data_IF_420274995445
#
_entry.id   IF_420274995445
#
_cell.length_a   1.000
_cell.length_b   1.000
_cell.length_c   1.000
_cell.angle_alpha   90.00
_cell.angle_beta   90.00
_cell.angle_gamma   90.00
#
_symmetry.space_group_name_H-M   'P 1'
#
loop_
_entity.id
_entity.type
_entity.pdbx_description
1 polymer ?
#
# COMPACT_ATOMS: atom_id res chain seq x y z
N UNK A 1 -39.49 -71.78 -32.53
CA UNK A 1 -38.06 -71.42 -33.11
C UNK A 1 -37.37 -70.65 -32.03
N UNK A 2 -36.36 -71.38 -31.22
CA UNK A 2 -35.62 -70.42 -30.09
C UNK A 2 -34.55 -70.23 -30.86
N UNK A 3 -33.98 -69.16 -30.79
CA UNK A 3 -32.54 -68.52 -30.30
C UNK A 3 -31.73 -69.07 -29.73
N UNK A 4 -30.50 -69.53 -30.18
CA UNK A 4 -29.53 -69.84 -28.67
C UNK A 4 -29.08 -68.76 -28.86
N UNK A 5 -28.68 -69.21 -27.28
CA UNK A 5 -28.32 -67.74 -26.75
C UNK A 5 -26.56 -67.43 -27.40
N UNK A 6 -26.54 -65.98 -27.87
CA UNK A 6 -25.04 -66.02 -28.34
C UNK A 6 -24.20 -66.12 -26.88
N UNK A 7 -23.69 -66.94 -27.11
CA UNK A 7 -22.14 -67.28 -26.42
C UNK A 7 -21.24 -65.89 -25.97
N UNK A 8 -21.80 -65.26 -25.22
CA UNK A 8 -20.52 -64.34 -24.66
C UNK A 8 -19.69 -64.54 -24.24
N UNK A 9 -17.94 -64.19 -24.96
CA UNK A 9 -16.65 -65.01 -24.21
C UNK A 9 -16.35 -65.27 -22.77
N UNK A 10 -15.90 -66.05 -22.59
CA UNK A 10 -15.60 -66.35 -21.25
C UNK A 10 -14.92 -65.45 -20.41
N UNK A 11 -14.57 -64.59 -20.49
CA UNK A 11 -13.77 -63.66 -19.70
C UNK A 11 -13.79 -62.28 -19.79
N UNK A 12 -14.74 -61.83 -20.37
CA UNK A 12 -15.17 -60.74 -20.69
C UNK A 12 -14.58 -59.42 -19.79
N UNK A 13 -14.42 -59.96 -18.10
CA UNK A 13 -14.06 -59.02 -16.87
C UNK A 13 -12.74 -58.99 -17.27
N UNK A 14 -11.60 -60.05 -17.87
CA UNK A 14 -10.37 -59.43 -17.85
C UNK A 14 -10.06 -58.68 -18.73
N UNK A 15 -10.85 -58.77 -19.73
CA UNK A 15 -10.82 -57.69 -20.89
C UNK A 15 -11.11 -56.73 -20.54
N UNK A 16 -12.28 -56.44 -19.59
CA UNK A 16 -12.50 -54.84 -19.65
C UNK A 16 -11.36 -54.18 -18.12
N UNK A 17 -10.82 -55.07 -17.58
CA UNK A 17 -9.60 -54.56 -16.64
C UNK A 17 -8.33 -54.16 -17.15
N UNK A 18 -8.21 -55.49 -18.67
CA UNK A 18 -6.82 -54.57 -19.63
C UNK A 18 -7.16 -53.41 -19.88
N UNK A 19 -8.52 -53.22 -20.41
CA UNK A 19 -8.47 -51.61 -20.87
C UNK A 19 -8.66 -50.34 -19.82
N UNK A 20 -8.68 -50.87 -19.16
CA UNK A 20 -8.70 -50.35 -17.46
C UNK A 20 -6.78 -50.08 -17.26
N UNK A 21 -6.61 -50.84 -17.24
CA UNK A 21 -5.17 -50.99 -16.86
C UNK A 21 -4.59 -49.93 -18.00
N UNK A 22 -4.82 -50.17 -19.32
CA UNK A 22 -4.04 -49.26 -20.36
C UNK A 22 -4.60 -48.03 -20.33
N UNK A 23 -5.77 -47.86 -20.13
CA UNK A 23 -6.21 -46.46 -20.00
C UNK A 23 -5.43 -45.65 -19.02
N UNK A 24 -5.36 -46.31 -17.25
CA UNK A 24 -4.42 -45.97 -15.95
C UNK A 24 -3.04 -45.44 -16.83
N UNK A 25 -2.47 -46.05 -17.59
CA UNK A 25 -1.12 -46.15 -18.38
C UNK A 25 -0.88 -44.93 -19.16
N UNK A 26 -2.25 -44.66 -20.06
CA UNK A 26 -2.22 -43.52 -20.98
C UNK A 26 -2.28 -42.43 -20.17
N UNK A 27 -3.38 -42.70 -18.87
CA UNK A 27 -3.00 -41.56 -17.92
C UNK A 27 -1.89 -41.06 -17.17
N UNK A 28 -1.67 -41.87 -17.17
CA UNK A 28 0.02 -41.89 -16.22
C UNK A 28 0.96 -40.85 -17.12
N UNK A 29 1.15 -41.44 -18.87
CA UNK A 29 1.80 -41.11 -19.61
C UNK A 29 1.34 -39.02 -20.13
N UNK A 30 0.04 -39.06 -20.23
CA UNK A 30 -0.17 -37.92 -20.13
C UNK A 30 -0.02 -36.68 -19.07
N UNK A 31 -0.30 -37.27 -17.91
CA UNK A 31 0.05 -36.50 -16.84
C UNK A 31 1.49 -36.48 -16.68
N UNK A 32 2.08 -37.08 -16.80
CA UNK A 32 3.75 -36.90 -17.14
C UNK A 32 4.07 -35.77 -17.69
N UNK A 33 4.05 -35.75 -19.06
CA UNK A 33 4.12 -34.84 -20.58
C UNK A 33 3.29 -33.75 -20.17
N UNK A 34 2.30 -33.30 -19.22
CA UNK A 34 1.40 -32.17 -19.14
C UNK A 34 2.65 -31.56 -17.69
N UNK A 35 2.85 -32.47 -16.64
CA UNK A 35 3.84 -32.05 -15.75
C UNK A 35 5.10 -31.35 -16.30
N UNK A 36 5.93 -31.79 -17.45
CA UNK A 36 7.12 -31.48 -18.34
C UNK A 36 6.99 -30.27 -18.37
N UNK A 37 5.40 -30.46 -19.38
CA UNK A 37 4.85 -28.78 -20.44
C UNK A 37 4.84 -27.49 -18.74
N UNK A 38 4.12 -28.18 -17.99
CA UNK A 38 4.09 -27.15 -16.83
C UNK A 38 5.44 -26.71 -16.11
N UNK A 39 6.43 -27.40 -16.25
CA UNK A 39 7.79 -26.99 -15.57
C UNK A 39 8.35 -26.09 -16.54
N UNK A 40 8.28 -26.33 -18.35
CA UNK A 40 8.77 -25.56 -19.30
C UNK A 40 8.20 -24.26 -19.26
N UNK A 41 6.81 -24.25 -19.20
CA UNK A 41 5.63 -22.87 -18.75
C UNK A 41 6.68 -22.12 -18.19
N UNK A 42 6.50 -22.89 -16.85
CA UNK A 42 7.37 -22.18 -15.12
C UNK A 42 8.96 -21.62 -15.64
N UNK A 43 9.76 -22.30 -16.27
CA UNK A 43 10.67 -21.65 -16.47
C UNK A 43 10.98 -20.64 -17.60
N UNK A 44 10.24 -20.79 -18.48
CA UNK A 44 9.84 -20.13 -19.73
C UNK A 44 8.95 -18.12 -19.12
N UNK A 45 8.35 -18.47 -18.13
CA UNK A 45 7.62 -17.10 -17.49
C UNK A 45 8.81 -16.87 -16.43
N UNK A 46 9.38 -17.41 -15.86
CA UNK A 46 10.98 -16.62 -15.11
C UNK A 46 11.52 -16.35 -16.26
N UNK A 47 11.92 -16.71 -17.13
CA UNK A 47 13.03 -16.04 -17.77
C UNK A 47 12.31 -14.63 -18.53
N UNK A 48 11.25 -14.38 -18.78
CA UNK A 48 9.77 -13.43 -19.20
C UNK A 48 10.19 -12.26 -18.34
N UNK A 49 9.47 -12.94 -16.71
CA UNK A 49 9.66 -11.86 -15.97
C UNK A 49 11.52 -11.27 -15.65
N UNK A 50 12.49 -11.94 -16.00
CA UNK A 50 13.47 -11.81 -15.79
C UNK A 50 14.06 -10.75 -16.52
N UNK A 51 13.71 -11.21 -18.03
CA UNK A 51 14.07 -10.28 -19.01
C UNK A 51 13.09 -8.68 -19.05
N UNK A 52 11.88 -8.71 -18.61
CA UNK A 52 11.14 -7.88 -18.56
C UNK A 52 11.07 -6.73 -17.61
N UNK A 53 12.19 -7.42 -16.00
CA UNK A 53 12.19 -6.64 -15.29
C UNK A 53 14.14 -5.88 -15.53
N UNK A 54 14.94 -6.56 -16.46
CA UNK A 54 15.79 -6.17 -16.91
C UNK A 54 15.56 -5.00 -17.78
N UNK A 55 14.45 -4.97 -18.68
CA UNK A 55 14.34 -4.11 -19.63
C UNK A 55 13.14 -2.56 -19.02
N UNK A 56 12.89 -2.88 -17.77
CA UNK A 56 12.65 -1.75 -17.12
C UNK A 56 13.14 -0.95 -16.24
N UNK A 57 14.67 -1.80 -15.78
CA UNK A 57 15.57 -1.03 -15.37
C UNK A 57 16.63 -0.60 -16.18
N UNK A 58 16.38 -0.64 -17.40
CA UNK A 58 17.49 0.12 -18.77
C UNK A 58 16.83 1.21 -18.74
N UNK A 59 15.62 1.84 -19.10
CA UNK A 59 14.12 2.59 -19.58
C UNK A 59 14.80 3.44 -18.42
N UNK A 60 14.25 3.03 -17.18
CA UNK A 60 14.19 3.99 -15.76
C UNK A 60 15.45 4.55 -15.85
N UNK A 61 16.91 3.71 -15.65
CA UNK A 61 18.21 4.32 -16.06
C UNK A 61 18.19 5.30 -17.26
N UNK A 62 17.76 4.92 -18.43
CA UNK A 62 17.57 6.24 -19.59
C UNK A 62 16.88 7.45 -19.43
N UNK A 63 16.07 7.01 -18.97
CA UNK A 63 14.95 8.53 -18.44
C UNK A 63 15.92 8.87 -17.07
N UNK A 64 16.27 8.45 -16.33
CA UNK A 64 17.18 9.11 -14.57
C UNK A 64 18.15 9.71 -15.60
N UNK A 65 19.33 9.07 -16.29
CA UNK A 65 20.46 9.89 -17.06
C UNK A 65 19.98 11.16 -17.89
N UNK A 66 18.49 10.95 -18.79
CA UNK A 66 18.54 12.30 -19.58
C UNK A 66 17.77 13.50 -18.68
N UNK A 67 17.35 13.12 -17.52
CA UNK A 67 16.46 14.08 -16.40
C UNK A 67 17.56 14.40 -15.61
N UNK A 68 18.71 13.66 -15.84
CA UNK A 68 20.18 14.37 -15.47
C UNK A 68 20.53 15.40 -16.40
N UNK A 69 21.30 15.30 -17.60
CA UNK A 69 21.48 15.61 -18.25
C UNK A 69 20.65 17.15 -18.53
N UNK A 70 19.30 17.08 -18.62
CA UNK A 70 18.51 18.38 -18.22
C UNK A 70 18.99 19.32 -17.17
N UNK A 71 19.08 18.72 -16.19
CA UNK A 71 19.45 19.65 -14.97
C UNK A 71 20.76 19.78 -15.26
N UNK A 72 21.19 19.46 -15.75
CA UNK A 72 22.88 20.07 -16.03
C UNK A 72 22.99 21.39 -17.17
N UNK A 73 22.25 20.74 -18.13
CA UNK A 73 22.07 22.16 -18.87
C UNK A 73 21.21 23.44 -18.54
N UNK A 74 20.07 23.34 -18.22
CA UNK A 74 19.60 24.12 -17.36
C UNK A 74 20.19 24.88 -16.10
N UNK A 75 21.16 24.51 -15.36
CA UNK A 75 22.22 24.76 -14.23
C UNK A 75 23.56 26.08 -15.03
N UNK A 76 23.95 24.97 -15.97
CA UNK A 76 24.86 25.61 -17.13
C UNK A 76 24.34 26.76 -17.79
N UNK A 77 22.91 26.85 -18.00
CA UNK A 77 22.55 28.22 -18.16
C UNK A 77 21.86 29.32 -17.41
N UNK A 78 21.91 28.90 -15.87
CA UNK A 78 21.87 29.90 -14.93
C UNK A 78 23.09 30.45 -14.79
N UNK A 79 24.25 29.41 -14.71
CA UNK A 79 25.47 30.30 -14.61
C UNK A 79 26.15 30.93 -16.06
N UNK A 80 25.42 30.88 -17.21
CA UNK A 80 26.19 31.55 -18.56
C UNK A 80 25.42 32.87 -18.45
N UNK A 81 24.15 32.38 -17.84
CA UNK A 81 23.53 33.94 -18.46
C UNK A 81 22.32 33.63 -19.28
N UNK A 82 21.65 34.98 -19.39
CA UNK A 82 20.22 34.59 -20.25
C UNK A 82 20.49 34.90 -21.58
N UNK A 83 22.07 34.68 -22.21
CA UNK A 83 22.37 35.67 -23.67
C UNK A 83 22.06 34.42 -25.04
N UNK A 84 21.80 32.80 -24.20
CA UNK A 84 22.02 31.82 -24.93
C UNK A 84 20.41 31.36 -25.12
N UNK A 85 19.83 31.67 -26.67
CA UNK A 85 18.65 31.47 -27.03
C UNK A 85 18.82 30.04 -27.25
N UNK A 86 19.65 29.84 -28.22
CA UNK A 86 20.70 28.22 -28.38
C UNK A 86 19.99 27.44 -27.49
N UNK A 87 20.75 27.78 -25.95
CA UNK A 87 20.14 26.66 -25.26
C UNK A 87 18.77 26.95 -24.76
N UNK A 88 18.10 27.40 -24.55
CA UNK A 88 16.33 27.51 -24.34
C UNK A 88 16.21 26.38 -25.05
N UNK A 89 16.24 26.47 -26.35
CA UNK A 89 15.49 25.61 -27.50
C UNK A 89 16.09 24.07 -27.52
N UNK A 90 17.48 24.19 -26.85
CA UNK A 90 17.65 22.71 -26.64
C UNK A 90 17.25 22.53 -25.58
N UNK A 91 17.20 22.59 -24.48
CA UNK A 91 16.18 22.46 -22.59
C UNK A 91 14.82 22.15 -23.57
N UNK A 92 14.47 22.94 -23.90
CA UNK A 92 12.61 22.78 -24.70
C UNK A 92 12.19 21.39 -25.07
N UNK A 93 13.51 20.76 -26.01
CA UNK A 93 13.83 19.79 -26.94
C UNK A 93 14.10 18.33 -26.02
N UNK A 94 15.14 18.62 -25.09
CA UNK A 94 15.36 17.68 -23.66
C UNK A 94 14.14 17.22 -22.87
N UNK A 95 13.28 18.56 -22.56
CA UNK A 95 11.97 18.46 -21.73
C UNK A 95 11.32 17.08 -22.62
N UNK A 96 10.97 17.71 -23.62
CA UNK A 96 10.19 16.84 -24.74
C UNK A 96 10.54 15.32 -24.93
N UNK A 97 12.06 14.73 -25.36
CA UNK A 97 12.68 13.71 -24.89
C UNK A 97 12.20 13.21 -23.62
N UNK A 98 13.07 13.96 -22.56
CA UNK A 98 12.52 13.38 -21.30
C UNK A 98 10.75 12.83 -20.92
N UNK A 99 10.47 13.25 -21.57
CA UNK A 99 8.59 12.90 -21.64
C UNK A 99 8.56 11.65 -22.11
N UNK A 100 9.18 11.26 -23.42
CA UNK A 100 8.83 9.83 -23.62
C UNK A 100 9.76 9.05 -22.93
N UNK A 101 11.22 9.29 -22.60
CA UNK A 101 11.50 8.42 -22.13
C UNK A 101 11.17 7.90 -21.04
N UNK A 102 10.53 8.87 -20.18
CA UNK A 102 9.59 8.91 -18.79
C UNK A 102 8.01 8.15 -18.84
N UNK A 103 7.65 8.08 -20.17
CA UNK A 103 6.02 7.18 -20.77
C UNK A 103 7.16 5.73 -20.65
N UNK A 104 8.04 5.47 -21.77
CA UNK A 104 8.03 4.51 -22.47
C UNK A 104 8.57 3.37 -20.77
N UNK A 105 9.39 3.94 -20.03
CA UNK A 105 9.88 3.55 -18.96
C UNK A 105 8.59 3.10 -17.80
N UNK A 106 7.94 4.11 -17.80
CA UNK A 106 6.48 3.54 -17.18
C UNK A 106 5.33 2.21 -18.11
N UNK A 107 5.71 2.18 -19.22
CA UNK A 107 5.03 0.81 -19.82
C UNK A 107 6.10 -0.36 -19.40
N UNK A 108 7.17 -0.06 -19.61
CA UNK A 108 8.58 -1.28 -19.24
C UNK A 108 7.91 -1.63 -18.12
N UNK A 109 7.87 -0.91 -17.14
CA UNK A 109 7.55 -0.87 -15.03
C UNK A 109 6.56 -1.97 -15.55
N UNK A 110 5.46 -1.27 -16.21
CA UNK A 110 3.66 -2.16 -16.04
C UNK A 110 4.46 -3.47 -16.74
N UNK A 111 5.03 -3.79 -18.01
CA UNK A 111 5.45 -4.80 -18.81
C UNK A 111 5.84 -5.77 -17.63
N UNK A 112 7.11 -5.51 -16.39
CA UNK A 112 7.54 -6.15 -15.61
C UNK A 112 6.77 -6.47 -14.66
N UNK A 113 5.95 -5.94 -14.26
CA UNK A 113 4.36 -6.34 -13.07
C UNK A 113 4.00 -7.28 -13.54
N UNK A 114 3.44 -6.93 -14.83
CA UNK A 114 2.52 -8.12 -15.66
C UNK A 114 3.08 -9.44 -15.71
N UNK A 115 4.85 -9.48 -16.12
CA UNK A 115 5.26 -10.51 -15.86
C UNK A 115 5.72 -11.34 -14.43
N UNK A 116 5.95 -10.49 -13.95
CA UNK A 116 6.25 -10.79 -12.33
C UNK A 116 4.74 -11.34 -11.51
N UNK A 117 3.71 -10.82 -11.98
CA UNK A 117 1.91 -11.38 -11.43
C UNK A 117 1.76 -13.03 -11.98
N UNK A 118 2.60 -13.30 -13.09
CA UNK A 118 2.37 -14.90 -13.75
C UNK A 118 3.84 -15.61 -13.04
N UNK A 119 4.56 -15.67 -12.47
CA UNK A 119 5.67 -16.54 -11.64
C UNK A 119 5.31 -15.74 -9.92
N UNK A 120 4.25 -15.24 -9.71
CA UNK A 120 4.14 -14.71 -8.10
C UNK A 120 2.90 -15.80 -7.78
N UNK A 121 2.89 -17.05 -7.26
CA UNK A 121 2.04 -17.89 -6.74
C UNK A 121 1.42 -17.40 -5.54
N UNK A 122 2.10 -16.17 -4.93
CA UNK A 122 1.22 -15.60 -3.69
C UNK A 122 0.50 -14.61 -3.71
N UNK A 123 -0.74 -14.81 -3.60
CA UNK A 123 -2.01 -13.71 -3.18
C UNK A 123 -1.60 -12.99 -1.96
N UNK A 124 -0.83 -10.97 -2.54
CA UNK A 124 -1.13 -10.44 -1.75
C UNK A 124 -1.93 -10.36 -0.86
N UNK A 125 -1.55 -10.56 0.68
CA UNK A 125 -2.83 -10.21 2.27
C UNK A 125 -2.15 -8.56 2.51
N UNK A 126 -3.28 -8.22 2.10
CA UNK A 126 -3.35 -6.52 2.80
C UNK A 126 -3.83 -6.76 4.13
N UNK A 127 -2.80 -6.34 5.51
CA UNK A 127 -3.05 -6.41 6.70
C UNK A 127 -3.80 -5.69 6.80
N UNK A 128 -5.13 -6.07 7.29
CA UNK A 128 -5.72 -4.58 8.49
C UNK A 128 -4.74 -4.14 9.47
N UNK A 129 -5.04 -2.68 9.53
CA UNK A 129 -4.97 -1.91 10.35
C UNK A 129 -5.33 -2.17 11.66
N UNK A 130 -4.86 -2.66 12.42
CA UNK A 130 -5.84 -3.25 13.91
C UNK A 130 -6.59 -2.05 14.39
N UNK A 131 -7.35 -1.34 14.33
CA UNK A 131 -8.01 -0.43 15.38
C UNK A 131 -8.68 -1.09 16.51
N UNK A 132 -8.04 0.16 17.89
CA UNK A 132 -8.69 -0.82 18.82
C UNK A 132 -10.29 -0.30 19.03
N UNK A 133 -11.33 -1.76 19.43
CA UNK A 133 -12.11 -1.46 19.59
C UNK A 133 -12.38 -0.29 20.75
N UNK A 134 -13.54 0.25 20.48
CA UNK A 134 -13.91 1.09 21.54
C UNK A 134 -14.80 0.31 23.14
N UNK A 135 -14.25 1.01 24.29
CA UNK A 135 -14.56 0.22 25.79
C UNK A 135 -16.46 0.16 25.47
N UNK A 136 -16.67 -1.44 25.72
CA UNK A 136 -18.15 -1.13 26.15
C UNK A 136 -18.93 -0.10 26.99
N UNK A 137 -20.22 0.07 26.94
CA UNK A 137 -20.69 0.98 27.44
C UNK A 137 -21.08 0.59 29.14
N UNK A 138 -21.10 -0.76 29.33
CA UNK A 138 -21.56 -1.43 30.94
C UNK A 138 -20.45 -0.91 31.97
N UNK A 139 -19.53 -0.39 32.00
CA UNK A 139 -18.26 -0.23 32.98
C UNK A 139 -18.71 1.45 32.92
N UNK A 140 -18.70 1.20 34.36
CA UNK A 140 -18.60 2.35 35.19
C UNK A 140 -17.71 3.83 35.27
N UNK A 141 -18.05 4.74 34.44
CA UNK A 141 -17.41 5.94 33.57
C UNK A 141 -16.99 7.30 34.71
N UNK A 142 -15.71 7.17 34.96
CA UNK A 142 -15.26 8.45 35.64
C UNK A 142 -14.74 9.50 34.69
N UNK A 143 -15.62 10.98 35.03
CA UNK A 143 -15.33 11.59 34.16
C UNK A 143 -14.38 12.78 34.77
N UNK A 144 -12.86 12.71 34.95
CA UNK A 144 -11.49 14.12 35.21
C UNK A 144 -11.20 14.91 34.15
N UNK A 145 -12.23 15.94 34.48
CA UNK A 145 -11.92 17.33 34.08
C UNK A 145 -10.43 18.03 33.79
N UNK A 146 -9.85 18.12 33.37
CA UNK A 146 -8.32 18.99 33.78
C UNK A 146 -9.03 20.23 33.37
N UNK A 147 -8.85 21.04 34.48
CA UNK A 147 -9.40 22.41 34.55
C UNK A 147 -8.62 23.36 33.65
N UNK A 148 -8.82 24.83 32.62
CA UNK A 148 -7.90 25.38 31.95
C UNK A 148 -7.26 26.07 32.41
N UNK A 149 -6.24 27.22 31.48
CA UNK A 149 -5.00 28.10 32.02
C UNK A 149 -6.49 28.91 32.21
N UNK A 150 -6.38 29.40 33.90
CA UNK A 150 -6.96 30.91 33.62
C UNK A 150 -6.97 32.21 32.88
N UNK A 151 -5.66 32.27 32.16
CA UNK A 151 -5.27 33.32 31.18
C UNK A 151 -3.85 32.49 29.96
N UNK A 152 -4.85 33.24 29.19
CA UNK A 152 -4.06 32.90 27.47
C UNK A 152 -2.46 33.21 27.64
N UNK A 153 -1.74 32.13 27.17
CA UNK A 153 -0.26 31.51 27.22
C UNK A 153 0.20 33.40 26.24
N UNK A 154 -0.41 33.55 25.27
CA UNK A 154 0.18 34.10 24.28
C UNK A 154 -0.08 35.77 24.77
N UNK A 155 -1.11 36.12 25.35
CA UNK A 155 -1.44 37.64 25.07
C UNK A 155 -1.95 37.93 26.64
N UNK A 156 -2.11 36.69 28.03
CA UNK A 156 -2.14 36.87 29.12
C UNK A 156 -3.76 37.82 29.31
N UNK A 157 -4.44 37.60 28.28
CA UNK A 157 -5.84 37.68 28.12
C UNK A 157 -6.62 36.89 29.05
N UNK A 158 -7.99 37.01 29.87
CA UNK A 158 -8.77 36.08 30.70
C UNK A 158 -10.00 36.21 29.72
N UNK A 159 -10.25 36.25 28.68
CA UNK A 159 -11.13 36.62 27.62
C UNK A 159 -11.07 35.02 26.81
N UNK A 160 -11.05 33.88 27.13
CA UNK A 160 -11.07 32.75 27.17
C UNK A 160 -12.39 31.86 26.61
N UNK A 161 -12.79 31.31 25.45
CA UNK A 161 -14.10 30.57 24.83
C UNK A 161 -13.85 29.09 25.02
N UNK A 162 -14.82 28.59 25.06
CA UNK A 162 -14.34 27.15 24.95
C UNK A 162 -14.87 26.66 23.53
N UNK A 163 -14.19 25.78 22.86
CA UNK A 163 -14.05 25.54 21.67
C UNK A 163 -14.62 23.71 21.31
N UNK A 164 -14.35 23.05 22.29
CA UNK A 164 -14.92 21.60 21.92
C UNK A 164 -13.56 20.87 23.22
N UNK A 165 -13.60 19.53 22.79
CA UNK A 165 -12.78 18.64 24.02
C UNK A 165 -12.08 17.45 23.62
N UNK A 166 -11.11 17.10 23.81
CA UNK A 166 -10.38 15.88 23.80
C UNK A 166 -10.87 15.04 24.71
N UNK A 167 -11.58 13.83 24.19
CA UNK A 167 -11.34 13.34 25.24
C UNK A 167 -10.93 12.17 25.31
N UNK A 168 -9.92 11.23 26.42
CA UNK A 168 -8.96 9.87 26.48
C UNK A 168 -9.54 9.30 27.42
N UNK A 169 -9.92 8.12 27.24
CA UNK A 169 -10.44 7.00 27.40
C UNK A 169 -9.17 6.23 28.31
N UNK A 170 -9.43 6.11 29.59
CA UNK A 170 -8.12 5.08 30.54
C UNK A 170 -8.78 4.39 31.26
N UNK A 171 -8.56 2.44 31.05
CA UNK A 171 -9.29 1.46 31.69
C UNK A 171 -8.14 1.41 32.98
N UNK A 172 -9.04 1.33 34.35
CA UNK A 172 -7.91 1.33 35.40
C UNK A 172 -9.02 -0.01 36.54
N UNK A 173 -7.98 -0.23 36.81
CA UNK A 173 -8.41 -2.08 37.52
C UNK A 173 -9.06 -1.40 39.12
N UNK A 174 -9.48 -1.65 39.74
CA UNK A 174 -10.33 -1.16 40.96
C UNK A 174 -10.22 -2.99 41.20
N UNK A 175 -9.96 -3.07 42.76
CA UNK A 175 -10.39 -4.46 43.19
C UNK A 175 -11.83 -4.70 43.06
N UNK A 176 -11.90 -6.11 42.03
CA UNK A 176 -12.94 -6.44 41.90
C UNK A 176 -14.02 -6.02 40.94
N UNK A 177 -13.21 -5.02 40.14
CA UNK A 177 -13.86 -3.53 39.38
C UNK A 177 -13.38 -3.18 37.85
N UNK A 178 -13.94 -2.79 37.35
CA UNK A 178 -13.17 -2.08 35.98
C UNK A 178 -13.53 -0.61 36.06
N UNK A 179 -13.22 0.49 36.28
CA UNK A 179 -13.77 1.59 35.52
C UNK A 179 -13.13 2.23 34.74
N UNK A 180 -13.49 3.01 33.28
CA UNK A 180 -12.85 3.85 32.67
C UNK A 180 -13.06 5.07 32.90
N UNK A 181 -12.04 5.88 33.08
CA UNK A 181 -11.61 7.54 33.67
C UNK A 181 -11.05 7.89 31.96
N UNK A 182 -12.47 8.53 31.83
CA UNK A 182 -12.58 9.51 30.78
C UNK A 182 -12.17 11.20 31.12
N UNK A 183 -10.70 11.15 30.67
CA UNK A 183 -10.00 12.48 30.55
C UNK A 183 -10.08 13.65 29.72
N UNK A 184 -10.65 14.20 30.22
CA UNK A 184 -11.44 15.42 29.39
C UNK A 184 -10.47 16.85 29.39
N UNK A 185 -9.91 16.88 28.43
CA UNK A 185 -9.35 17.69 28.21
C UNK A 185 -10.00 19.21 27.49
N UNK A 186 -10.25 20.16 28.12
CA UNK A 186 -11.46 21.09 27.12
C UNK A 186 -10.28 22.36 26.41
N UNK A 187 -10.50 21.98 24.82
CA UNK A 187 -9.81 23.55 24.14
C UNK A 187 -10.38 24.78 24.17
N UNK A 188 -9.65 25.57 24.61
CA UNK A 188 -9.67 27.09 24.57
C UNK A 188 -9.18 27.67 23.74
N UNK A 189 -9.79 29.15 22.87
CA UNK A 189 -9.23 30.06 21.98
C UNK A 189 -9.39 31.12 23.10
N UNK A 190 -8.44 32.31 22.47
CA UNK A 190 -8.46 33.28 23.03
C UNK A 190 -9.21 34.76 21.79
N UNK A 191 -10.63 35.31 22.62
CA UNK A 191 -10.86 36.15 21.81
C UNK A 191 -9.88 37.20 21.05
N UNK A 192 -9.05 37.48 22.20
CA UNK A 192 -7.98 38.79 21.63
C UNK A 192 -6.75 38.56 20.61
N UNK A 193 -6.99 37.28 20.70
CA UNK A 193 -6.31 36.59 19.85
C UNK A 193 -6.43 36.26 18.14
N UNK A 194 -8.07 36.02 18.30
CA UNK A 194 -8.66 35.79 17.44
C UNK A 194 -8.45 36.86 16.55
N UNK A 195 -8.56 38.02 17.22
CA UNK A 195 -8.85 39.56 16.71
C UNK A 195 -8.01 40.18 15.85
N UNK A 196 -6.72 39.42 16.49
CA UNK A 196 -5.58 40.08 16.01
C UNK A 196 -4.48 39.33 15.18
N UNK A 197 -4.68 38.46 14.53
CA UNK A 197 -4.26 37.47 13.19
C UNK A 197 -5.28 37.12 12.28
N UNK A 198 -5.01 37.57 10.70
CA UNK A 198 -5.21 36.87 9.87
C UNK A 198 -3.68 36.25 9.81
N UNK A 199 -3.60 34.69 9.48
CA UNK A 199 -2.55 33.73 9.33
C UNK A 199 -1.85 32.88 10.58
N UNK A 200 -1.95 32.05 10.60
CA UNK A 200 -0.58 31.50 11.01
C UNK A 200 -0.17 31.34 12.49
N UNK A 201 -1.37 30.42 13.56
CA UNK A 201 -1.29 29.84 14.42
C UNK A 201 -2.43 29.97 15.19
N UNK A 202 -3.19 29.48 15.24
CA UNK A 202 -4.58 29.09 16.25
C UNK A 202 -4.12 27.77 17.21
N UNK A 203 -3.44 28.41 18.17
CA UNK A 203 -2.77 28.22 19.02
C UNK A 203 -3.70 27.64 20.16
N UNK A 204 -4.18 25.99 20.12
CA UNK A 204 -5.25 25.83 21.16
C UNK A 204 -4.03 25.45 22.02
N UNK A 205 -4.35 26.46 23.18
CA UNK A 205 -3.55 26.52 23.91
C UNK A 205 -3.45 25.74 25.35
N UNK A 206 -2.72 24.43 24.87
CA UNK A 206 -2.73 23.18 25.50
C UNK A 206 -1.17 23.19 26.59
N UNK A 207 -1.14 22.84 27.74
CA UNK A 207 -0.35 22.39 28.37
C UNK A 207 0.08 21.38 28.21
N UNK A 208 1.15 21.05 27.53
CA UNK A 208 1.80 19.50 27.51
C UNK A 208 1.83 19.03 28.68
N UNK A 209 1.36 18.33 29.96
CA UNK A 209 2.00 18.07 30.55
C UNK A 209 2.27 16.58 30.38
N UNK A 210 3.76 16.70 30.28
CA UNK A 210 4.66 15.44 29.91
C UNK A 210 3.98 14.30 31.29
N UNK A 211 4.22 13.32 31.17
CA UNK A 211 3.99 12.15 31.78
C UNK A 211 2.95 11.93 32.57
N UNK A 212 1.72 11.55 32.95
CA UNK A 212 1.12 10.88 33.93
C UNK A 212 1.52 9.32 33.61
N UNK A 213 2.40 8.68 33.88
CA UNK A 213 2.58 7.16 34.18
C UNK A 213 2.38 7.17 35.20
N UNK A 214 1.54 5.90 35.23
CA UNK A 214 0.67 5.30 36.54
C UNK A 214 0.16 3.86 35.88
#
# INVERSE_FOLDING_TARGET
MTSKPVDLPADLTSAYLALLSEREMLQAERDVVVAERDTVVAERDIAVAQAANAQAMLSDSEALIASLELAIEKLKRELRGRRSERTARLIDQMELQLEELVMAATEDEAAAQAAAARTSSVRSFTRKRPVRKPWPEDIERERVVIDPPATCACCGGSRLSKLGEDVTETLEEVPRRFKVIETVREKFTCRDCEARRAASSALICWRRSSSISL
#
